data_IF_722720088621
#
_entry.id   IF_722720088621
#
_cell.length_a   1.000
_cell.length_b   1.000
_cell.length_c   1.000
_cell.angle_alpha   90.00
_cell.angle_beta   90.00
_cell.angle_gamma   90.00
#
_symmetry.space_group_name_H-M   'P 1'
#
loop_
_entity.id
_entity.type
_entity.pdbx_description
1 polymer ?
#
# COMPACT_ATOMS: atom_id res chain seq x y z
N UNK A 1 25.68 13.39 26.69
CA UNK A 1 24.99 13.83 25.49
C UNK A 1 25.79 15.24 24.73
N UNK A 2 26.02 16.32 25.52
CA UNK A 2 26.77 17.76 25.39
C UNK A 2 28.09 16.85 24.60
N UNK A 3 29.26 16.34 25.76
CA UNK A 3 30.22 15.76 24.71
C UNK A 3 30.40 15.70 23.57
N UNK A 4 29.38 14.13 23.20
CA UNK A 4 29.48 13.77 22.37
C UNK A 4 28.79 14.83 20.48
N UNK A 5 27.49 15.53 21.37
CA UNK A 5 27.42 16.82 20.24
C UNK A 5 28.69 18.02 20.08
N UNK A 6 29.59 18.42 21.30
CA UNK A 6 30.50 19.20 20.46
C UNK A 6 31.30 18.43 19.57
N UNK A 7 32.24 17.06 20.02
CA UNK A 7 33.51 16.44 19.80
C UNK A 7 32.53 16.05 17.81
N UNK A 8 31.05 15.63 17.64
CA UNK A 8 30.45 15.89 16.56
C UNK A 8 30.78 16.66 15.56
N UNK A 9 30.23 17.85 16.13
CA UNK A 9 30.21 19.62 15.93
C UNK A 9 32.33 19.72 15.37
N UNK A 10 32.72 19.25 15.91
CA UNK A 10 34.17 20.03 15.67
C UNK A 10 35.07 18.71 15.04
N UNK A 11 34.12 17.91 14.77
CA UNK A 11 34.96 16.97 13.54
C UNK A 11 34.08 17.64 12.29
N UNK A 12 32.55 17.67 12.33
CA UNK A 12 32.19 18.13 11.04
C UNK A 12 32.52 19.54 10.83
N UNK A 13 32.87 20.67 11.53
CA UNK A 13 33.80 21.86 11.06
C UNK A 13 35.06 21.71 11.12
N UNK A 14 36.11 20.46 10.99
CA UNK A 14 37.13 20.26 10.54
C UNK A 14 38.23 20.68 11.56
N UNK A 15 37.63 20.70 12.68
CA UNK A 15 38.67 21.45 13.74
C UNK A 15 39.30 19.55 14.07
N UNK A 16 39.29 18.40 13.68
CA UNK A 16 39.61 17.19 13.91
C UNK A 16 39.59 17.08 12.36
N UNK A 17 40.17 16.55 11.47
CA UNK A 17 40.67 16.30 9.96
C UNK A 17 40.87 15.10 9.92
N UNK A 18 40.14 14.33 8.96
CA UNK A 18 40.17 13.01 8.49
C UNK A 18 41.98 12.52 8.55
N UNK A 19 41.95 11.19 9.53
CA UNK A 19 42.99 10.52 9.79
C UNK A 19 43.56 11.56 10.75
N UNK A 20 43.17 12.33 11.90
CA UNK A 20 43.52 13.03 12.77
C UNK A 20 43.00 12.32 14.03
N UNK A 21 43.98 12.05 14.72
CA UNK A 21 43.74 11.29 16.19
C UNK A 21 43.62 12.03 17.48
N UNK A 22 42.49 11.12 17.95
CA UNK A 22 42.39 11.63 19.35
C UNK A 22 42.60 11.88 20.22
N UNK A 23 42.56 13.05 21.50
CA UNK A 23 42.82 12.88 22.78
C UNK A 23 42.45 11.66 23.40
N UNK A 24 43.20 10.96 24.35
CA UNK A 24 43.56 9.60 25.02
C UNK A 24 42.08 10.30 25.82
N UNK A 25 41.01 8.83 26.11
CA UNK A 25 40.06 9.31 26.69
C UNK A 25 40.05 9.79 28.66
N UNK A 26 41.47 9.53 28.90
CA UNK A 26 41.74 10.07 30.67
C UNK A 26 42.52 11.95 30.08
N UNK A 27 42.57 11.78 29.04
CA UNK A 27 43.40 13.47 28.69
C UNK A 27 41.86 14.20 28.62
N UNK A 28 41.08 13.66 27.55
CA UNK A 28 39.87 15.00 27.28
C UNK A 28 39.14 14.47 28.53
N UNK A 29 38.80 13.57 29.34
CA UNK A 29 38.18 13.60 30.40
C UNK A 29 38.84 14.88 31.55
N UNK A 30 40.54 15.22 31.63
CA UNK A 30 40.67 15.91 32.36
C UNK A 30 40.47 17.26 31.47
N UNK A 31 40.45 17.38 30.73
CA UNK A 31 39.93 18.53 29.97
C UNK A 31 38.81 18.78 30.01
N UNK A 32 37.61 18.17 30.15
CA UNK A 32 36.16 18.74 29.48
C UNK A 32 35.42 18.61 30.95
N UNK A 33 36.71 18.59 32.20
CA UNK A 33 36.08 18.12 33.71
C UNK A 33 34.73 17.02 33.65
N UNK A 34 34.85 15.81 32.88
CA UNK A 34 34.20 14.96 32.89
C UNK A 34 34.48 13.32 33.48
N UNK A 35 33.75 11.95 33.47
CA UNK A 35 34.20 11.29 33.73
C UNK A 35 35.10 10.36 32.44
N UNK A 36 35.62 10.12 32.60
CA UNK A 36 36.30 8.76 31.44
C UNK A 36 35.27 8.55 31.04
N UNK A 37 34.47 7.55 31.95
CA UNK A 37 33.24 6.84 31.49
C UNK A 37 32.19 8.21 30.99
N UNK A 38 32.11 8.74 30.38
CA UNK A 38 31.40 9.60 29.89
C UNK A 38 31.99 9.96 28.12
N UNK A 39 33.52 10.53 28.42
CA UNK A 39 33.91 10.57 27.05
C UNK A 39 34.38 8.43 26.54
N UNK A 40 35.01 7.72 27.19
CA UNK A 40 34.26 6.65 26.91
C UNK A 40 32.93 5.92 25.83
N UNK A 41 31.48 6.58 26.38
CA UNK A 41 30.26 6.61 26.12
C UNK A 41 30.43 7.23 24.78
N UNK A 42 31.20 8.44 24.56
CA UNK A 42 30.87 9.58 23.36
C UNK A 42 31.52 8.88 22.47
N UNK A 43 32.78 8.22 23.01
CA UNK A 43 34.08 8.25 21.84
C UNK A 43 32.99 6.65 21.00
N UNK A 44 32.08 5.54 21.59
CA UNK A 44 31.28 4.71 21.71
C UNK A 44 30.45 5.42 20.66
N UNK A 45 29.61 5.95 20.80
CA UNK A 45 28.64 6.57 19.62
C UNK A 45 29.17 7.24 18.43
N UNK A 46 30.05 7.97 18.42
CA UNK A 46 31.12 8.51 17.09
C UNK A 46 31.39 7.24 16.67
N UNK A 47 31.99 6.12 17.23
CA UNK A 47 32.46 5.39 16.56
C UNK A 47 31.01 4.23 15.73
N UNK A 48 29.85 4.04 16.33
CA UNK A 48 28.97 3.61 15.88
C UNK A 48 28.39 3.96 14.67
N UNK A 49 28.54 5.85 14.90
CA UNK A 49 28.21 6.64 13.33
C UNK A 49 29.30 6.59 12.46
N UNK A 50 30.29 5.98 12.95
CA UNK A 50 31.10 5.73 11.75
C UNK A 50 32.12 7.67 11.11
N UNK A 51 31.92 8.03 12.50
CA UNK A 51 32.95 9.44 12.42
C UNK A 51 34.28 9.23 12.68
N UNK A 52 34.65 8.46 13.78
CA UNK A 52 35.97 7.71 14.05
C UNK A 52 36.09 6.41 14.29
N UNK A 53 36.91 5.66 14.22
CA UNK A 53 36.99 4.36 14.01
C UNK A 53 38.19 4.16 15.83
N UNK A 54 38.22 3.02 16.45
CA UNK A 54 39.69 2.88 17.05
C UNK A 54 40.40 1.68 16.56
N UNK A 55 41.48 2.04 16.83
CA UNK A 55 42.55 1.30 16.32
C UNK A 55 43.53 0.53 17.76
N UNK A 56 43.32 -0.68 17.98
CA UNK A 56 43.86 -1.61 18.76
C UNK A 56 45.39 -0.97 18.96
N UNK A 57 45.40 -0.72 20.55
CA UNK A 57 46.92 0.04 21.34
C UNK A 57 47.27 1.03 20.59
N UNK A 58 46.39 1.95 19.61
CA UNK A 58 46.84 2.71 19.02
C UNK A 58 45.77 4.19 19.32
N UNK A 59 44.65 3.84 20.05
CA UNK A 59 43.27 5.06 19.95
C UNK A 59 42.60 5.13 18.87
N UNK A 60 41.91 6.38 19.08
CA UNK A 60 40.75 7.02 17.80
C UNK A 60 41.31 7.41 17.33
N UNK A 61 40.58 7.48 15.69
CA UNK A 61 41.21 8.21 14.56
C UNK A 61 39.81 8.73 14.03
N UNK A 62 40.01 9.52 13.59
CA UNK A 62 39.00 10.42 12.64
C UNK A 62 38.76 9.76 11.56
N UNK A 63 37.09 9.58 10.83
CA UNK A 63 37.19 8.70 9.31
C UNK A 63 36.28 8.97 8.67
N UNK A 64 35.62 10.33 9.50
CA UNK A 64 34.78 11.29 8.81
C UNK A 64 35.29 12.78 7.52
N UNK A 65 34.72 12.16 6.27
CA UNK A 65 34.84 13.46 5.50
C UNK A 65 33.95 13.73 4.89
N UNK A 66 34.48 15.09 5.06
CA UNK A 66 33.24 16.44 4.60
C UNK A 66 33.13 16.36 2.86
N UNK A 67 34.25 15.90 2.37
CA UNK A 67 33.26 15.80 0.89
C UNK A 67 32.86 14.73 0.15
N UNK A 68 32.99 13.34 1.01
CA UNK A 68 32.24 11.89 0.65
C UNK A 68 30.75 12.44 0.54
N UNK A 69 30.83 13.45 0.69
CA UNK A 69 29.15 14.36 0.61
C UNK A 69 29.23 15.51 -0.17
N UNK A 70 28.79 15.30 -1.77
CA UNK A 70 28.82 16.42 -2.56
C UNK A 70 27.77 17.78 -2.04
N UNK A 71 28.66 18.67 -1.74
CA UNK A 71 28.04 19.31 -1.03
C UNK A 71 26.84 20.07 -2.26
N UNK A 72 25.49 20.21 -1.38
CA UNK A 72 24.21 20.73 -2.42
C UNK A 72 24.53 22.09 -2.57
N UNK A 73 24.72 22.55 -4.14
CA UNK A 73 25.19 23.33 -4.05
C UNK A 73 23.40 24.43 -3.61
N UNK A 74 23.98 25.77 -2.90
CA UNK A 74 22.79 26.24 -2.21
C UNK A 74 21.77 26.75 -3.72
N UNK A 75 20.66 25.88 -3.85
CA UNK A 75 19.63 26.08 -5.15
C UNK A 75 18.99 27.04 -4.35
N UNK A 76 18.89 27.71 -4.86
CA UNK A 76 17.88 29.26 -4.50
C UNK A 76 16.90 28.74 -4.17
N UNK A 77 15.89 28.76 -3.38
CA UNK A 77 14.65 28.50 -2.58
C UNK A 77 13.68 28.76 -3.56
N UNK A 78 13.74 28.17 -5.20
CA UNK A 78 12.34 28.48 -5.34
C UNK A 78 10.81 28.35 -4.01
N UNK A 79 9.87 29.18 -3.72
CA UNK A 79 9.03 28.82 -2.80
C UNK A 79 8.31 27.78 -3.32
N UNK A 80 8.69 26.88 -3.34
CA UNK A 80 7.19 25.79 -4.14
C UNK A 80 6.36 25.87 -3.15
N UNK A 81 5.19 26.23 -3.67
CA UNK A 81 4.11 26.34 -2.44
C UNK A 81 3.80 24.86 -1.89
N UNK A 82 3.66 24.75 -0.85
CA UNK A 82 3.80 23.53 0.13
C UNK A 82 2.36 23.41 0.19
N UNK A 83 2.09 22.47 -0.50
CA UNK A 83 0.32 21.87 -0.76
C UNK A 83 -0.12 21.66 0.37
N UNK A 84 -0.22 22.76 1.81
CA UNK A 84 -1.08 22.41 3.18
C UNK A 84 -1.80 21.22 2.70
N UNK A 85 -1.18 19.73 3.48
CA UNK A 85 -2.17 18.39 3.18
C UNK A 85 -2.96 18.94 4.33
N UNK A 86 -4.67 19.26 3.78
CA UNK A 86 -5.65 19.25 5.43
C UNK A 86 -5.33 18.24 5.85
N UNK A 87 -5.06 17.84 7.07
CA UNK A 87 -5.19 17.19 7.73
C UNK A 87 -6.76 16.72 8.17
N UNK A 88 -7.71 16.71 6.97
CA UNK A 88 -8.99 15.86 7.97
C UNK A 88 -8.84 15.00 8.33
N UNK A 89 -9.59 15.33 10.22
CA UNK A 89 -9.07 14.24 11.21
C UNK A 89 -10.21 13.10 10.77
N UNK A 90 -9.79 11.70 10.60
CA UNK A 90 -10.85 11.17 10.26
C UNK A 90 -11.26 10.76 11.33
N UNK A 91 -12.26 11.32 12.48
CA UNK A 91 -13.07 10.83 13.37
C UNK A 91 -13.40 9.97 13.78
N UNK A 92 -13.03 8.42 12.76
CA UNK A 92 -13.84 7.39 12.96
C UNK A 92 -12.91 5.93 12.99
N UNK A 93 -11.29 6.76 12.74
CA UNK A 93 -10.07 5.49 12.51
C UNK A 93 -9.54 5.20 14.02
N UNK A 94 -9.55 4.35 14.58
CA UNK A 94 -9.12 3.74 15.62
C UNK A 94 -7.73 4.19 15.72
N UNK A 95 -6.89 5.26 15.64
CA UNK A 95 -5.74 5.39 15.99
C UNK A 95 -4.62 4.85 17.16
N UNK A 96 -5.31 4.60 18.42
CA UNK A 96 -4.71 4.16 19.18
C UNK A 96 -3.98 2.71 19.38
N UNK A 97 -5.19 1.84 18.63
CA UNK A 97 -5.48 0.46 18.69
C UNK A 97 -4.59 -0.04 17.36
N UNK A 98 -4.75 0.98 16.22
CA UNK A 98 -3.58 0.81 14.87
C UNK A 98 -2.14 0.84 15.83
N UNK A 99 -1.64 2.29 16.50
CA UNK A 99 -0.40 2.41 16.84
C UNK A 99 0.06 1.39 17.82
N UNK A 100 -0.87 0.46 18.80
CA UNK A 100 -0.49 -0.41 19.44
C UNK A 100 -0.02 -2.01 18.53
N UNK A 101 -0.63 -1.94 17.31
CA UNK A 101 -0.64 -2.83 16.51
C UNK A 101 0.71 -2.66 15.89
N UNK A 102 1.11 -1.62 15.93
CA UNK A 102 2.45 -1.09 14.49
C UNK A 102 3.67 -1.47 15.89
N UNK A 103 3.28 -1.59 17.06
CA UNK A 103 4.47 -1.67 18.33
C UNK A 103 4.59 -2.89 18.47
N UNK A 104 3.55 -4.03 18.70
CA UNK A 104 3.60 -5.42 18.34
C UNK A 104 3.99 -6.22 17.20
N UNK A 105 3.81 -5.22 16.14
CA UNK A 105 4.52 -6.09 14.88
C UNK A 105 5.89 -6.01 15.21
N UNK A 106 6.28 -4.54 15.55
CA UNK A 106 8.04 -4.35 15.51
C UNK A 106 8.45 -5.58 16.84
N UNK A 107 7.64 -5.88 18.16
CA UNK A 107 8.08 -6.31 18.85
C UNK A 107 8.32 -8.17 18.47
N UNK A 108 7.03 -8.51 17.61
CA UNK A 108 7.03 -9.78 17.46
C UNK A 108 7.75 -10.13 16.32
N UNK A 109 7.88 -9.08 15.33
CA UNK A 109 8.24 -9.76 13.73
C UNK A 109 10.59 -9.04 14.03
N UNK A 110 10.97 -8.18 15.25
CA UNK A 110 12.18 -7.64 14.95
C UNK A 110 12.50 -7.65 13.57
N UNK A 111 13.94 -7.79 13.54
CA UNK A 111 14.66 -7.42 12.41
C UNK A 111 13.83 -8.18 10.72
N UNK A 112 12.90 -9.20 10.85
CA UNK A 112 11.87 -9.32 9.61
C UNK A 112 11.42 -8.31 8.80
N UNK A 113 11.14 -7.35 9.70
CA UNK A 113 10.15 -6.09 9.34
C UNK A 113 11.45 -5.10 8.08
N UNK A 114 12.57 -5.76 7.94
CA UNK A 114 13.71 -5.16 7.15
C UNK A 114 14.08 -5.58 5.98
N UNK A 115 13.31 -6.98 6.04
CA UNK A 115 13.63 -7.92 4.78
C UNK A 115 12.68 -7.50 3.32
N UNK A 116 13.22 -7.47 2.17
CA UNK A 116 12.46 -7.60 1.56
C UNK A 116 11.41 -8.50 0.75
N UNK A 117 10.20 -8.10 0.55
CA UNK A 117 8.76 -8.34 0.77
C UNK A 117 8.62 -9.48 -0.56
N UNK A 118 8.44 -10.70 -0.53
CA UNK A 118 8.05 -11.34 -1.64
C UNK A 118 7.09 -10.94 -2.46
N UNK A 119 7.41 -11.20 -3.83
CA UNK A 119 6.49 -10.56 -4.46
C UNK A 119 5.36 -10.53 -4.76
N UNK A 120 4.69 -11.18 -4.42
CA UNK A 120 3.18 -11.38 -4.31
C UNK A 120 2.64 -11.06 -3.35
N UNK A 121 3.50 -10.21 -2.21
CA UNK A 121 3.20 -9.56 -1.19
C UNK A 121 3.40 -10.60 0.83
N UNK A 122 3.49 -10.47 1.27
CA UNK A 122 3.51 -11.57 2.29
C UNK A 122 2.61 -12.70 2.79
N UNK A 123 3.07 -13.75 3.23
CA UNK A 123 2.02 -14.64 3.38
C UNK A 123 0.56 -14.47 4.51
N UNK A 124 1.54 -14.26 5.32
CA UNK A 124 0.58 -13.36 6.84
C UNK A 124 -0.84 -12.47 6.24
N UNK A 125 -0.36 -11.40 5.40
CA UNK A 125 -1.28 -10.28 5.00
C UNK A 125 -2.30 -11.21 3.86
N UNK A 126 -1.86 -12.04 2.99
CA UNK A 126 -2.63 -12.94 2.20
C UNK A 126 -3.33 -13.68 2.62
N UNK A 127 -2.61 -14.59 3.57
CA UNK A 127 -3.78 -15.40 4.62
C UNK A 127 -4.94 -14.69 5.11
N UNK A 128 -4.43 -13.49 5.64
CA UNK A 128 -5.22 -12.40 6.53
C UNK A 128 -6.20 -12.49 5.79
N UNK A 129 -6.27 -11.71 4.54
CA UNK A 129 -7.43 -11.36 3.59
C UNK A 129 -7.76 -12.66 3.02
N UNK A 130 -7.48 -13.54 2.71
CA UNK A 130 -8.20 -14.49 2.50
C UNK A 130 -9.63 -15.21 3.13
N UNK A 131 -8.80 -15.41 4.49
CA UNK A 131 -9.98 -15.12 5.97
C UNK A 131 -10.62 -14.22 5.52
N UNK A 132 -10.47 -13.42 5.60
CA UNK A 132 -11.40 -11.61 5.61
C UNK A 132 -12.55 -12.08 4.72
N UNK A 133 -11.87 -12.26 3.23
CA UNK A 133 -12.69 -12.78 2.29
C UNK A 133 -13.73 -13.68 2.38
N UNK A 134 -13.63 -14.62 3.18
CA UNK A 134 -14.41 -15.76 3.15
C UNK A 134 -15.36 -15.46 4.31
N UNK A 135 -14.95 -14.90 5.23
CA UNK A 135 -15.89 -14.41 6.49
C UNK A 135 -16.57 -13.01 5.48
N UNK A 136 -16.69 -12.48 5.35
CA UNK A 136 -17.29 -10.88 4.93
C UNK A 136 -17.88 -11.00 3.82
N UNK A 137 -17.42 -11.31 2.37
CA UNK A 137 -18.36 -11.79 1.52
C UNK A 137 -18.09 -12.79 1.02
N UNK A 138 -17.88 -14.30 1.08
CA UNK A 138 -18.39 -14.96 1.10
C UNK A 138 -17.58 -15.75 -0.38
N UNK A 139 -16.50 -15.15 -0.45
CA UNK A 139 -15.11 -15.59 -1.53
C UNK A 139 -14.21 -16.46 -0.56
N UNK A 140 -14.39 -17.68 -1.34
CA UNK A 140 -13.57 -18.76 -0.88
C UNK A 140 -11.80 -18.82 -1.60
N UNK A 141 -10.99 -18.20 -0.94
CA UNK A 141 -10.03 -18.25 -2.22
C UNK A 141 -8.39 -18.33 -1.09
N UNK A 142 -7.57 -18.90 -1.87
CA UNK A 142 -6.20 -19.49 -1.37
C UNK A 142 -5.51 -17.93 -1.47
N UNK A 143 -4.29 -17.86 -0.19
CA UNK A 143 -3.70 -16.99 -0.48
C UNK A 143 -2.52 -16.97 -1.60
N UNK A 144 -2.18 -17.76 -3.02
CA UNK A 144 -1.51 -18.10 -3.75
C UNK A 144 -2.85 -17.30 -5.16
N UNK A 145 -4.00 -17.19 -4.28
CA UNK A 145 -4.73 -16.03 -5.97
C UNK A 145 -4.84 -14.90 -5.27
N UNK A 146 -3.66 -14.29 -4.54
CA UNK A 146 -4.06 -12.66 -4.00
C UNK A 146 -2.58 -12.60 -4.28
N UNK A 147 -2.53 -11.25 -4.89
CA UNK A 147 -1.92 -10.19 -5.23
C UNK A 147 -1.56 -8.88 -4.12
N UNK A 148 -0.66 -8.56 -3.94
CA UNK A 148 -0.76 -7.42 -3.08
C UNK A 148 0.23 -6.81 -4.08
N UNK A 149 -0.74 -5.17 -3.82
CA UNK A 149 0.01 -4.09 -4.76
C UNK A 149 -0.39 -2.15 -3.83
N UNK A 150 0.43 -1.52 -4.49
CA UNK A 150 0.43 -0.11 -3.68
C UNK A 150 -0.80 0.63 -4.42
N UNK A 151 -1.81 0.39 -4.01
CA UNK A 151 -3.18 0.67 -4.14
C UNK A 151 -4.18 0.33 -5.83
N UNK A 152 -5.10 0.56 -5.69
CA UNK A 152 -5.57 -0.40 -7.07
C UNK A 152 -5.18 0.33 -8.64
N UNK A 153 -4.63 1.83 -8.55
CA UNK A 153 -4.06 2.19 -10.13
C UNK A 153 -2.86 1.69 -10.19
N UNK A 154 -1.90 1.09 -9.19
CA UNK A 154 -1.21 0.40 -9.20
C UNK A 154 -1.27 -1.39 -9.99
N UNK A 155 -2.47 -1.81 -9.75
CA UNK A 155 -2.84 -3.46 -10.09
C UNK A 155 -3.70 -3.17 -11.48
N UNK A 156 -4.62 -2.00 -11.32
CA UNK A 156 -4.91 -1.89 -12.42
C UNK A 156 -3.47 -2.03 -14.29
N UNK A 157 -2.65 -1.18 -13.86
CA UNK A 157 -1.29 -1.20 -14.84
C UNK A 157 -1.12 -2.42 -14.53
N UNK A 158 -0.90 -3.17 -13.35
CA UNK A 158 -0.21 -4.81 -13.62
C UNK A 158 -1.57 -5.79 -14.40
N UNK A 159 -2.95 -5.36 -14.55
CA UNK A 159 -3.90 -6.22 -15.23
C UNK A 159 -3.62 -6.09 -16.64
N UNK A 160 -3.22 -4.82 -17.30
CA UNK A 160 -2.97 -4.20 -18.64
C UNK A 160 -1.86 -5.27 -19.02
N UNK A 161 -0.79 -5.15 -18.23
CA UNK A 161 0.62 -5.65 -18.86
C UNK A 161 0.35 -7.67 -18.61
N UNK A 162 -0.75 -7.86 -17.73
CA UNK A 162 -0.96 -9.37 -17.98
C UNK A 162 -1.62 -9.82 -18.77
N UNK A 163 -3.03 -8.85 -19.17
CA UNK A 163 -3.82 -9.15 -19.99
C UNK A 163 -3.44 -9.03 -21.74
N UNK A 164 -2.67 -8.27 -21.33
CA UNK A 164 -2.43 -7.27 -22.77
C UNK A 164 -2.96 -6.07 -23.26
N UNK A 165 -2.06 -5.34 -23.92
CA UNK A 165 -3.05 -3.86 -24.21
C UNK A 165 -3.10 -4.09 -25.40
N UNK A 166 -2.69 -4.73 -26.24
CA UNK A 166 -4.27 -4.95 -27.18
C UNK A 166 -4.90 -5.47 -27.74
N UNK A 167 -5.96 -5.47 -26.51
CA UNK A 167 -7.30 -6.11 -25.59
C UNK A 167 -7.84 -4.59 -25.45
N UNK A 168 -9.23 -4.79 -26.08
CA UNK A 168 -10.18 -3.13 -26.23
C UNK A 168 -10.64 -3.97 -24.55
N UNK A 169 -10.43 -2.35 -23.79
CA UNK A 169 -11.30 -2.38 -22.18
C UNK A 169 -12.36 -1.76 -22.09
N UNK A 170 -13.12 -2.45 -22.11
CA UNK A 170 -14.26 -2.21 -21.52
C UNK A 170 -14.31 -1.29 -20.60
N UNK A 171 -15.01 0.12 -19.85
CA UNK A 171 -15.16 0.72 -18.67
C UNK A 171 -16.59 1.28 -18.86
N UNK A 172 -17.24 1.41 -17.39
CA UNK A 172 -18.13 2.18 -17.05
C UNK A 172 -18.21 3.79 -17.82
N UNK A 173 -19.67 4.41 -17.99
CA UNK A 173 -19.09 5.98 -18.07
C UNK A 173 -20.73 6.74 -17.89
N UNK A 174 -20.32 7.59 -16.56
CA UNK A 174 -19.17 7.57 -16.05
C UNK A 174 -18.07 6.70 -15.32
N UNK A 175 -17.08 6.58 -14.93
CA UNK A 175 -16.34 6.00 -14.54
C UNK A 175 -15.35 6.87 -13.18
N UNK A 176 -14.58 6.51 -12.71
CA UNK A 176 -13.40 6.56 -11.97
C UNK A 176 -12.72 7.22 -12.72
N UNK A 177 -12.05 8.76 -12.90
CA UNK A 177 -10.97 9.32 -14.47
C UNK A 177 -9.86 8.13 -14.30
N UNK A 178 -9.29 8.03 -12.98
CA UNK A 178 -8.03 7.79 -12.78
C UNK A 178 -8.16 6.10 -13.73
N UNK A 179 -9.21 5.36 -13.92
CA UNK A 179 -9.28 4.53 -14.20
C UNK A 179 -9.09 4.33 -15.47
N UNK A 180 -9.77 5.11 -16.59
CA UNK A 180 -9.13 5.45 -18.14
C UNK A 180 -7.58 6.13 -18.06
N UNK A 181 -7.60 6.86 -17.27
CA UNK A 181 -5.86 7.26 -17.23
C UNK A 181 -4.92 6.46 -17.05
N UNK A 182 -4.95 5.39 -16.16
CA UNK A 182 -4.08 4.40 -16.07
C UNK A 182 -4.03 3.87 -17.53
N UNK A 183 -5.49 3.18 -18.03
CA UNK A 183 -5.69 2.25 -18.79
C UNK A 183 -4.96 3.35 -19.95
N UNK A 184 -5.33 4.30 -20.74
CA UNK A 184 -4.59 5.12 -21.70
C UNK A 184 -2.74 5.30 -21.50
N UNK A 185 -2.42 5.36 -20.35
CA UNK A 185 -1.18 5.31 -20.22
C UNK A 185 -0.35 4.41 -19.93
N UNK A 186 -1.11 3.08 -20.28
CA UNK A 186 -0.54 1.41 -20.42
C UNK A 186 -0.50 1.36 -22.13
N UNK A 187 -1.29 2.43 -22.72
CA UNK A 187 -1.74 2.07 -24.45
C UNK A 187 -2.38 1.29 -24.44
N UNK A 188 -3.69 0.90 -23.91
CA UNK A 188 -4.70 -0.01 -23.66
C UNK A 188 -5.95 1.24 -24.74
N UNK A 189 -6.94 0.47 -25.32
CA UNK A 189 -7.58 0.51 -26.34
C UNK A 189 -8.93 0.61 -25.20
N UNK A 190 -10.05 1.66 -25.30
CA UNK A 190 -10.66 2.02 -23.77
C UNK A 190 -12.20 1.93 -24.95
N UNK A 191 -13.71 1.38 -24.43
CA UNK A 191 -15.03 1.63 -24.39
C UNK A 191 -15.25 2.05 -23.84
N UNK A 192 -15.92 3.32 -24.13
CA UNK A 192 -16.70 3.89 -22.62
C UNK A 192 -18.04 3.52 -22.80
N UNK A 193 -18.49 2.55 -21.95
CA UNK A 193 -20.12 2.02 -21.75
C UNK A 193 -20.62 2.85 -21.36
N UNK A 194 -21.75 3.40 -21.29
CA UNK A 194 -23.07 4.33 -20.59
C UNK A 194 -23.61 3.53 -19.34
N UNK A 195 -23.86 3.84 -18.36
CA UNK A 195 -24.70 3.65 -17.53
C UNK A 195 -25.76 3.89 -17.11
N UNK A 196 -26.69 2.85 -17.36
CA UNK A 196 -28.39 2.99 -16.74
C UNK A 196 -28.50 3.30 -15.69
N UNK A 197 -29.73 3.14 -14.96
CA UNK A 197 -30.28 3.00 -13.55
C UNK A 197 -29.69 1.80 -12.62
N UNK A 198 -29.55 0.78 -13.05
CA UNK A 198 -28.99 -0.56 -12.47
C UNK A 198 -27.54 -1.34 -12.87
N UNK A 199 -26.75 -0.33 -13.93
CA UNK A 199 -25.31 -1.02 -14.34
C UNK A 199 -25.89 -0.57 -15.89
N UNK A 200 -24.53 -0.54 -16.37
CA UNK A 200 -23.92 -1.11 -17.26
C UNK A 200 -25.57 -0.69 -18.91
N UNK A 201 -25.56 -0.23 -19.34
CA UNK A 201 -26.94 -0.16 -20.84
C UNK A 201 -26.57 -1.65 -21.27
N UNK A 202 -27.63 -2.29 -21.74
CA UNK A 202 -27.69 -3.62 -22.40
C UNK A 202 -27.28 -3.61 -23.71
N UNK A 203 -27.88 -2.71 -24.11
CA UNK A 203 -27.23 -1.91 -25.65
C UNK A 203 -26.41 -1.77 -25.81
N UNK A 204 -25.18 -0.95 -25.26
CA UNK A 204 -23.67 -0.85 -24.85
C UNK A 204 -23.04 -2.34 -24.53
N UNK A 205 -23.52 -3.21 -24.08
CA UNK A 205 -22.57 -4.06 -23.29
C UNK A 205 -22.57 -5.22 -24.97
N UNK A 206 -23.94 -5.26 -25.69
CA UNK A 206 -23.76 -5.86 -26.99
C UNK A 206 -22.82 -5.42 -28.20
N UNK A 207 -22.66 -4.13 -27.95
CA UNK A 207 -22.07 -3.41 -28.82
C UNK A 207 -20.98 -3.44 -28.99
N UNK A 208 -20.01 -3.50 -27.86
CA UNK A 208 -18.50 -3.32 -27.91
C UNK A 208 -17.87 -4.33 -28.46
N UNK A 209 -16.63 -4.24 -28.85
CA UNK A 209 -15.78 -5.60 -29.16
C UNK A 209 -14.91 -5.35 -28.11
N UNK A 210 -14.87 -5.15 -27.01
CA UNK A 210 -13.91 -5.48 -25.99
C UNK A 210 -14.11 -7.07 -25.07
N UNK A 211 -13.00 -7.19 -24.92
CA UNK A 211 -12.73 -8.79 -24.64
C UNK A 211 -12.75 -9.09 -23.11
N UNK A 212 -12.26 -7.18 -22.62
CA UNK A 212 -11.84 -7.13 -20.99
C UNK A 212 -13.61 -6.27 -20.11
N UNK A 213 -13.66 -6.02 -19.24
CA UNK A 213 -15.13 -5.43 -18.48
C UNK A 213 -14.34 -4.73 -17.54
N UNK A 214 -14.51 -3.66 -17.28
CA UNK A 214 -13.68 -2.90 -15.93
C UNK A 214 -15.76 -2.40 -15.18
N UNK A 215 -15.79 -2.81 -14.40
CA UNK A 215 -17.13 -2.64 -13.73
C UNK A 215 -16.81 -2.06 -11.99
N UNK A 216 -17.68 -1.65 -11.58
CA UNK A 216 -17.93 -1.19 -10.25
C UNK A 216 -18.91 -1.28 -9.52
N UNK A 217 -19.16 -2.73 -9.46
CA UNK A 217 -20.86 -3.29 -9.40
C UNK A 217 -21.33 -2.58 -8.03
N UNK A 218 -20.84 -2.27 -7.22
CA UNK A 218 -21.00 -1.53 -5.80
C UNK A 218 -21.06 0.38 -5.62
N UNK A 219 -21.79 1.07 -5.96
CA UNK A 219 -21.75 2.32 -5.86
C UNK A 219 -20.53 3.00 -6.81
N UNK A 220 -20.58 3.02 -8.09
CA UNK A 220 -19.95 3.51 -9.30
C UNK A 220 -19.90 4.82 -9.02
N UNK A 221 -18.31 5.06 -8.47
CA UNK A 221 -18.45 6.68 -8.63
C UNK A 221 -17.98 7.45 -10.01
N UNK A 222 -18.63 8.35 -10.52
CA UNK A 222 -19.03 9.50 -9.76
C UNK A 222 -20.90 9.23 -9.11
N UNK A 223 -21.37 8.28 -10.15
CA UNK A 223 -22.78 7.97 -10.60
C UNK A 223 -23.69 7.98 -9.78
N UNK A 224 -22.90 6.82 -8.31
CA UNK A 224 -23.36 6.36 -7.47
C UNK A 224 -23.96 4.82 -8.14
N UNK A 225 -24.59 4.84 -9.11
CA UNK A 225 -25.09 3.41 -9.58
C UNK A 225 -24.98 1.92 -9.26
N UNK A 226 -25.89 1.02 -8.40
CA UNK A 226 -25.00 0.28 -7.87
C UNK A 226 -25.89 -1.31 -9.13
N UNK A 227 -25.09 -1.99 -9.84
CA UNK A 227 -25.92 -3.09 -10.66
C UNK A 227 -27.08 -4.33 -9.76
N UNK A 228 -28.31 -4.43 -10.40
CA UNK A 228 -28.95 -5.05 -9.93
C UNK A 228 -28.21 -6.29 -10.24
N UNK A 229 -28.75 -7.32 -9.38
CA UNK A 229 -28.39 -8.87 -9.32
C UNK A 229 -28.69 -9.29 -10.78
N UNK A 230 -29.56 -9.11 -11.43
CA UNK A 230 -29.72 -9.23 -13.36
C UNK A 230 -28.83 -8.52 -13.87
N UNK A 231 -28.45 -7.62 -13.66
CA UNK A 231 -27.39 -7.07 -14.43
C UNK A 231 -26.18 -7.52 -14.48
N UNK A 232 -25.90 -8.25 -12.94
CA UNK A 232 -24.26 -8.78 -12.42
C UNK A 232 -23.89 -9.93 -12.87
N UNK A 233 -25.68 -10.99 -13.57
CA UNK A 233 -25.27 -11.89 -13.74
C UNK A 233 -25.18 -11.57 -15.71
N UNK A 234 -25.84 -10.59 -16.20
CA UNK A 234 -25.26 -9.97 -17.47
C UNK A 234 -24.26 -10.04 -17.91
N UNK A 235 -23.66 -9.32 -16.76
CA UNK A 235 -21.50 -9.14 -17.09
C UNK A 235 -20.74 -10.94 -16.92
N UNK A 236 -21.48 -11.72 -16.31
CA UNK A 236 -20.97 -12.97 -16.09
C UNK A 236 -21.11 -13.43 -17.44
N UNK A 237 -22.45 -13.38 -17.66
CA UNK A 237 -22.87 -13.94 -18.78
C UNK A 237 -21.87 -13.58 -20.05
N UNK A 238 -22.17 -11.94 -20.62
CA UNK A 238 -21.37 -11.32 -21.23
C UNK A 238 -19.74 -11.99 -21.55
N UNK A 239 -19.15 -12.08 -20.92
CA UNK A 239 -17.61 -12.77 -20.24
C UNK A 239 -17.86 -13.95 -20.72
N UNK A 240 -18.91 -14.85 -20.16
CA UNK A 240 -19.08 -16.27 -20.86
C UNK A 240 -18.83 -16.33 -22.03
N UNK A 241 -19.77 -15.68 -22.50
CA UNK A 241 -20.14 -15.40 -24.41
C UNK A 241 -19.35 -15.40 -25.04
N UNK A 242 -18.28 -14.45 -24.28
CA UNK A 242 -17.34 -13.53 -25.58
C UNK A 242 -15.51 -14.39 -24.82
N UNK A 243 -15.90 -15.48 -23.76
CA UNK A 243 -14.57 -15.78 -23.45
C UNK A 243 -13.71 -14.58 -22.78
N UNK A 244 -14.24 -13.53 -22.22
CA UNK A 244 -13.82 -12.21 -21.87
C UNK A 244 -13.28 -12.67 -19.74
N UNK A 245 -12.44 -11.31 -20.05
CA UNK A 245 -12.56 -11.26 -18.59
C UNK A 245 -13.04 -9.88 -18.10
N UNK A 246 -13.43 -10.02 -16.45
CA UNK A 246 -14.37 -8.78 -15.95
C UNK A 246 -13.17 -8.57 -14.83
N UNK A 247 -13.04 -7.16 -14.88
CA UNK A 247 -12.49 -6.42 -13.83
C UNK A 247 -13.53 -6.29 -12.76
N UNK A 248 -13.60 -6.69 -11.28
CA UNK A 248 -14.74 -6.17 -10.57
C UNK A 248 -13.64 -5.30 -9.60
N UNK A 249 -14.31 -3.90 -9.93
CA UNK A 249 -13.63 -2.85 -8.68
C UNK A 249 -14.34 -2.67 -7.69
N UNK A 250 -13.62 -3.43 -6.34
CA UNK A 250 -15.08 -3.41 -5.33
C UNK A 250 -14.33 -2.54 -4.23
N UNK A 251 -13.95 -1.11 -3.92
CA UNK A 251 -13.09 -0.12 -3.58
C UNK A 251 -14.03 0.56 -2.38
N UNK A 252 -15.26 0.41 -2.32
CA UNK A 252 -16.45 0.91 -1.22
C UNK A 252 -17.74 -0.23 -0.93
N UNK A 253 -17.72 -1.33 -1.23
CA UNK A 253 -18.79 -2.47 -0.54
C UNK A 253 -18.75 -2.32 0.88
N UNK A 254 -17.62 -2.22 1.28
CA UNK A 254 -17.36 -2.30 3.20
C UNK A 254 -18.00 -1.27 3.83
N UNK A 255 -18.50 -0.11 3.25
CA UNK A 255 -19.16 0.82 3.85
C UNK A 255 -20.55 1.27 3.54
N UNK A 256 -21.06 -0.21 2.93
CA UNK A 256 -22.83 -0.02 2.46
C UNK A 256 -23.14 -0.56 3.58
N UNK A 257 -24.43 0.11 3.69
CA UNK A 257 -25.37 0.35 4.83
C UNK A 257 -26.75 -0.63 4.82
N UNK A 258 -26.18 -0.99 3.39
CA UNK A 258 -27.67 -2.35 3.45
C UNK A 258 -27.27 -3.54 4.66
N UNK A 259 -28.99 -4.10 4.67
CA UNK A 259 -28.59 -4.91 5.31
C UNK A 259 -28.39 -6.75 4.89
N UNK A 260 -28.49 -6.74 3.60
CA UNK A 260 -28.09 -7.90 3.24
C UNK A 260 -26.67 -7.41 1.94
N UNK A 261 -25.78 -8.71 2.64
CA UNK A 261 -24.69 -9.19 1.57
C UNK A 261 -24.81 -9.40 0.49
N UNK A 262 -24.95 -8.59 -1.00
CA UNK A 262 -24.76 -8.76 -2.02
C UNK A 262 -23.23 -9.27 -2.70
N UNK A 263 -24.01 -11.02 -3.32
CA UNK A 263 -23.22 -11.65 -4.12
C UNK A 263 -22.00 -10.48 -5.02
N UNK A 264 -20.94 -10.57 -4.76
CA UNK A 264 -20.06 -10.19 -5.68
C UNK A 264 -19.90 -10.62 -7.10
N UNK A 265 -19.54 -10.42 -8.60
CA UNK A 265 -18.97 -10.87 -9.15
C UNK A 265 -18.04 -12.21 -9.39
N UNK A 266 -17.38 -11.74 -8.44
CA UNK A 266 -16.43 -13.15 -8.47
C UNK A 266 -16.87 -14.20 -7.41
N UNK A 267 -18.02 -13.98 -6.50
CA UNK A 267 -18.52 -15.15 -5.57
C UNK A 267 -19.33 -15.50 -7.08
N UNK A 268 -19.94 -15.40 -7.49
CA UNK A 268 -20.56 -15.84 -8.61
C UNK A 268 -19.90 -16.83 -9.80
N UNK A 269 -18.85 -16.09 -9.90
CA UNK A 269 -17.54 -16.95 -11.00
C UNK A 269 -16.14 -17.19 -10.22
N UNK A 270 -15.74 -18.24 -9.36
CA UNK A 270 -14.89 -17.52 -8.64
C UNK A 270 -13.80 -17.87 -9.69
N UNK A 271 -13.70 -18.95 -10.75
CA UNK A 271 -12.99 -19.97 -11.38
C UNK A 271 -12.44 -19.48 -12.56
N UNK A 272 -13.20 -18.71 -13.37
CA UNK A 272 -12.84 -18.70 -14.82
C UNK A 272 -12.42 -17.18 -15.25
N UNK A 273 -13.30 -16.07 -14.91
CA UNK A 273 -13.92 -14.98 -15.75
C UNK A 273 -13.43 -13.54 -14.89
N UNK A 274 -13.17 -13.63 -13.69
CA UNK A 274 -13.69 -12.42 -12.69
C UNK A 274 -12.04 -12.23 -12.24
N UNK A 275 -11.36 -10.95 -11.98
CA UNK A 275 -10.52 -10.39 -11.08
C UNK A 275 -11.26 -9.38 -10.31
N UNK A 276 -11.13 -10.10 -8.94
CA UNK A 276 -11.75 -9.27 -8.36
C UNK A 276 -10.74 -8.29 -7.79
N UNK A 277 -10.52 -6.89 -7.30
CA UNK A 277 -9.81 -5.99 -7.06
C UNK A 277 -10.51 -4.96 -5.68
N UNK A 278 -9.25 -4.58 -4.67
CA UNK A 278 -10.02 -3.97 -3.81
C UNK A 278 -8.51 -3.18 -3.03
N UNK A 279 -9.12 -2.51 -2.34
CA UNK A 279 -8.17 -1.18 -1.55
C UNK A 279 -8.78 -1.01 -0.07
N UNK A 280 -7.25 -0.92 0.84
CA UNK A 280 -7.56 -0.41 2.09
C UNK A 280 -7.21 0.97 2.44
N UNK A 281 -7.33 1.80 1.69
CA UNK A 281 -7.13 3.32 1.28
C UNK A 281 -8.21 3.61 1.49
N UNK A 282 -9.42 3.64 1.34
CA UNK A 282 -10.95 3.74 1.81
C UNK A 282 -10.54 3.74 3.04
N UNK A 283 -10.91 2.31 3.55
CA UNK A 283 -10.99 1.72 4.61
C UNK A 283 -10.08 1.43 5.95
N UNK A 284 -9.08 2.00 6.08
CA UNK A 284 -7.74 2.40 6.94
C UNK A 284 -7.92 3.39 6.69
N UNK A 285 -6.93 4.09 5.79
CA UNK A 285 -6.33 5.43 5.70
C UNK A 285 -5.78 5.84 4.17
N UNK A 286 -6.33 6.92 4.08
CA UNK A 286 -5.59 7.46 2.67
C UNK A 286 -4.01 7.09 2.27
N UNK A 287 -3.24 7.38 3.52
CA UNK A 287 -1.69 6.86 3.19
C UNK A 287 -1.18 5.93 3.36
N UNK A 288 -2.30 4.29 3.55
CA UNK A 288 -2.03 3.01 3.31
C UNK A 288 -2.30 2.89 1.82
N UNK A 289 -1.18 2.98 1.35
CA UNK A 289 -1.92 3.06 -0.08
C UNK A 289 -1.41 1.53 -0.72
N UNK A 290 -2.36 0.57 0.55
CA UNK A 290 -2.10 -0.99 0.02
C UNK A 290 -3.51 -1.65 -0.75
N UNK A 291 -3.68 -2.23 -1.99
CA UNK A 291 -4.49 -2.74 -2.58
C UNK A 291 -4.37 -4.29 -2.91
N UNK A 292 -4.82 -4.94 -3.31
CA UNK A 292 -4.63 -6.50 -3.44
C UNK A 292 -5.92 -6.74 -4.15
N UNK A 293 -5.41 -7.59 -5.29
CA UNK A 293 -6.30 -8.36 -6.58
C UNK A 293 -6.01 -10.36 -6.17
N UNK A 294 -7.78 -10.50 -6.53
CA UNK A 294 -8.12 -11.43 -6.23
C UNK A 294 -7.85 -12.53 -7.31
N UNK A 295 -7.05 -13.57 -8.53
CA UNK A 295 -7.09 -13.66 -9.42
C UNK A 295 -7.48 -15.00 -9.41
N UNK A 296 -8.47 -15.21 -10.87
CA UNK A 296 -9.55 -16.78 -10.80
C UNK A 296 -8.40 -17.52 -11.06
N UNK A 297 -8.83 -18.90 -10.26
CA UNK A 297 -7.89 -20.13 -10.36
C UNK A 297 -7.18 -20.35 -11.37
N UNK A 298 -7.98 -20.54 -12.88
CA UNK A 298 -7.64 -20.68 -13.91
C UNK A 298 -6.21 -19.45 -14.57
N UNK A 299 -6.64 -18.24 -13.75
CA UNK A 299 -5.30 -17.56 -14.54
C UNK A 299 -4.31 -17.21 -13.56
N UNK A 300 -4.33 -17.92 -12.55
CA UNK A 300 -3.04 -17.94 -11.50
C UNK A 300 -1.54 -18.33 -11.79
N UNK A 301 -1.98 -19.38 -12.60
CA UNK A 301 0.11 -20.03 -13.03
C UNK A 301 0.17 -19.46 -14.24
N UNK A 302 -0.40 -18.80 -15.12
CA UNK A 302 -0.14 -17.95 -16.09
C UNK A 302 0.51 -16.61 -16.16
N UNK A 303 -0.69 -15.75 -14.59
CA UNK A 303 -0.27 -14.50 -14.35
C UNK A 303 1.24 -14.56 -13.80
N UNK A 304 1.91 -15.45 -12.71
CA UNK A 304 3.10 -15.93 -12.13
C UNK A 304 4.21 -16.09 -12.73
N UNK A 305 3.88 -16.77 -13.91
CA UNK A 305 4.61 -16.70 -15.14
C UNK A 305 5.22 -15.92 -16.45
N UNK A 306 4.16 -14.84 -16.52
CA UNK A 306 4.59 -13.84 -17.00
C UNK A 306 4.80 -12.63 -16.15
N UNK A 307 4.50 -12.04 -14.97
CA UNK A 307 4.90 -11.05 -14.15
C UNK A 307 5.22 -11.41 -12.24
N UNK A 308 5.21 -13.07 -12.09
CA UNK A 308 6.30 -13.23 -11.36
C UNK A 308 7.00 -12.60 -10.55
N UNK A 309 7.91 -12.17 -11.56
CA UNK A 309 9.58 -11.51 -11.57
C UNK A 309 9.10 -9.77 -10.60
N UNK A 310 7.73 -9.56 -10.84
CA UNK A 310 7.45 -7.59 -10.42
C UNK A 310 8.07 -7.63 -8.75
N UNK A 311 8.52 -7.39 -8.01
CA UNK A 311 8.50 -7.04 -7.02
C UNK A 311 7.34 -6.21 -6.34
N UNK A 312 6.80 -6.85 -5.28
CA UNK A 312 5.77 -6.23 -4.24
C UNK A 312 6.42 -4.82 -3.97
N UNK A 313 5.06 -3.98 -4.46
CA UNK A 313 5.60 -2.25 -4.05
C UNK A 313 5.27 -1.73 -2.53
N UNK A 314 4.90 -2.84 -1.80
CA UNK A 314 4.43 -2.39 -0.40
C UNK A 314 5.24 -3.03 0.33
N UNK A 315 5.66 -1.83 1.67
CA UNK A 315 6.52 -2.39 2.36
C UNK A 315 6.23 -3.42 3.39
N UNK A 316 7.14 -4.60 3.77
CA UNK A 316 6.94 -5.81 4.26
C UNK A 316 6.13 -5.49 6.01
N UNK A 317 6.66 -4.08 6.00
CA UNK A 317 6.35 -4.15 7.95
C UNK A 317 4.95 -3.19 7.96
N UNK A 318 4.27 -2.74 6.42
CA UNK A 318 3.01 -2.25 6.69
C UNK A 318 2.41 -3.50 6.41
N UNK A 319 2.47 -4.46 5.49
CA UNK A 319 1.72 -5.45 5.51
C UNK A 319 1.57 -6.49 6.82
N UNK A 320 2.36 -6.47 7.59
CA UNK A 320 2.36 -7.26 8.77
C UNK A 320 1.56 -6.50 9.71
N UNK A 321 1.90 -5.30 9.82
CA UNK A 321 0.72 -4.52 10.58
C UNK A 321 -0.77 -4.49 10.12
N UNK A 322 -0.73 -4.31 8.95
CA UNK A 322 -2.35 -4.33 8.04
C UNK A 322 -2.78 -6.17 8.32
N UNK A 323 -2.05 -7.38 8.10
CA UNK A 323 -2.37 -8.56 8.92
C UNK A 323 -2.70 -8.62 10.09
N UNK A 324 -1.76 -8.13 10.96
CA UNK A 324 -2.65 -8.00 12.19
C UNK A 324 -3.64 -7.53 12.68
N UNK A 325 -4.08 -6.25 11.79
CA UNK A 325 -5.01 -5.52 12.28
C UNK A 325 -6.28 -6.37 12.01
N UNK A 326 -6.32 -7.44 10.61
CA UNK A 326 -7.50 -8.30 10.29
C UNK A 326 -7.63 -9.01 11.46
N UNK A 327 -6.15 -10.10 11.23
CA UNK A 327 -6.57 -10.68 12.18
C UNK A 327 -6.93 -11.02 13.91
N UNK A 328 -7.19 -9.84 14.52
CA UNK A 328 -7.37 -9.23 15.57
C UNK A 328 -8.67 -8.77 15.60
N UNK A 329 -9.05 -9.01 14.53
CA UNK A 329 -10.79 -8.26 14.25
C UNK A 329 -11.00 -6.58 14.45
N UNK A 330 -9.67 -6.04 14.38
CA UNK A 330 -9.94 -4.47 14.56
C UNK A 330 -10.24 -4.03 13.93
N UNK A 331 -10.33 -4.35 12.26
CA UNK A 331 -10.49 -3.96 11.10
C UNK A 331 -12.24 -4.16 11.04
N UNK A 332 -12.73 -5.29 10.84
CA UNK A 332 -14.09 -5.46 10.86
C UNK A 332 -14.71 -4.63 12.24
N UNK A 333 -13.96 -4.71 13.21
CA UNK A 333 -14.60 -3.46 14.15
C UNK A 333 -14.46 -2.01 13.72
N UNK A 334 -13.92 -1.96 13.54
CA UNK A 334 -13.47 -0.51 12.23
C UNK A 334 -14.75 -0.09 11.51
N UNK A 335 -15.03 -1.00 10.51
CA UNK A 335 -15.78 -1.14 9.64
C UNK A 335 -17.08 -1.14 10.14
N UNK A 336 -17.60 -1.95 11.12
CA UNK A 336 -19.01 -1.81 11.66
C UNK A 336 -19.03 -0.76 12.31
N UNK A 337 -18.18 0.38 13.14
CA UNK A 337 -18.49 1.59 13.74
C UNK A 337 -18.79 2.25 12.35
N UNK A 338 -17.73 2.29 11.47
CA UNK A 338 -18.23 3.29 10.66
C UNK A 338 -20.05 2.86 9.87
N UNK A 339 -20.14 2.07 9.49
CA UNK A 339 -21.39 1.47 9.02
C UNK A 339 -22.39 2.07 9.86
N UNK A 340 -22.05 2.02 11.11
CA UNK A 340 -23.40 2.49 12.36
C UNK A 340 -23.16 3.77 12.37
N UNK A 341 -22.29 4.69 12.20
CA UNK A 341 -22.32 6.50 11.68
C UNK A 341 -23.31 6.63 10.93
N UNK A 342 -22.83 5.84 9.87
CA UNK A 342 -23.05 6.24 8.37
C UNK A 342 -24.97 5.82 8.49
N UNK A 343 -25.05 4.98 8.62
CA UNK A 343 -26.50 4.54 9.13
C UNK A 343 -27.31 6.10 9.92
N UNK A 344 -26.69 6.41 10.93
CA UNK A 344 -27.41 7.38 12.36
C UNK A 344 -27.38 8.45 11.30
N UNK A 345 -26.37 8.98 10.47
CA UNK A 345 -26.51 10.27 9.38
C UNK A 345 -27.15 9.90 8.76
N UNK A 346 -27.62 8.87 8.24
CA UNK A 346 -29.04 8.86 7.38
C UNK A 346 -30.44 8.89 7.67
N UNK A 347 -30.46 9.02 8.85
CA UNK A 347 -31.83 8.54 9.73
C UNK A 347 -32.03 10.16 10.19
N UNK A 348 -30.85 11.24 10.89
CA UNK A 348 -31.13 12.30 10.77
C UNK A 348 -31.12 13.75 9.76
N UNK A 349 -31.01 12.73 8.54
CA UNK A 349 -31.61 13.48 7.31
C UNK A 349 -33.29 13.23 6.88
#
# INVERSE_FOLDING_TARGET
>A
MQLYEQLRTDIINSVYKYGDKLPSKRLLADETLTSVITVEHAYSILCDEGYIESRERSGYYVTYRKDDFVPIAEHESHNIAVEHINYHESEAFPFSVFSKTMRNVISKYGEQILIKSPNSGCYELRKAISDYLARGKGIAVTPEQIVIGSGAEYLYGLIVQFLGREKIYAIENPSYEKILSVYKSNDAECDLLNLGEDGILTSHLNRTQATVLHVTPFRSFPSGVTASASKRNEYIKWAADRNGIIIEDDFESEFTVSTKNEDTLFSLEPKHSVIYVNTFTKTVAPSMRIGYMVLPEKLVDSFFHKMGFYSCTVPIFEQYVLAEFINNGDFERHINRTRRKRRQALRDK
#
